data_IF_567134511597
#
_entry.id   IF_567134511597
#
_cell.length_a   1.000
_cell.length_b   1.000
_cell.length_c   1.000
_cell.angle_alpha   90.00
_cell.angle_beta   90.00
_cell.angle_gamma   90.00
#
_symmetry.space_group_name_H-M   'P 1'
#
loop_
_entity.id
_entity.type
_entity.pdbx_description
1 polymer ?
#
# COMPACT_ATOMS: atom_id res chain seq x y z
N UNK A 1 7.69 4.58 14.66
CA UNK A 1 7.50 4.10 13.31
C UNK A 1 6.64 2.77 13.15
N UNK A 2 5.45 2.56 12.90
CA UNK A 2 4.61 1.13 13.00
C UNK A 2 4.72 0.68 11.37
N UNK A 3 4.59 -0.49 11.17
CA UNK A 3 3.98 -0.97 9.91
C UNK A 3 3.18 -2.02 9.61
N UNK A 4 2.21 -2.00 8.75
CA UNK A 4 1.47 -3.17 8.43
C UNK A 4 1.79 -4.43 8.20
N UNK A 5 1.29 -5.39 8.58
CA UNK A 5 0.77 -6.81 8.61
C UNK A 5 -0.47 -6.96 7.74
N UNK A 6 -0.62 -8.02 7.33
CA UNK A 6 -1.56 -8.13 6.44
C UNK A 6 -2.27 -9.77 6.13
N UNK A 7 -3.09 -9.88 6.52
CA UNK A 7 -3.80 -11.66 6.61
C UNK A 7 -4.01 -11.93 5.37
N UNK A 8 -3.04 -13.24 4.93
CA UNK A 8 -2.87 -13.56 3.01
C UNK A 8 -4.19 -14.06 2.48
N UNK A 9 -4.68 -14.94 3.33
CA UNK A 9 -6.10 -15.16 2.90
C UNK A 9 -7.33 -14.62 3.59
N UNK A 10 -7.77 -13.35 4.04
CA UNK A 10 -8.44 -12.16 4.63
C UNK A 10 -7.82 -10.79 4.67
N UNK A 11 -7.45 -10.12 3.23
CA UNK A 11 -6.75 -9.74 2.95
C UNK A 11 -7.02 -7.95 3.68
N UNK A 12 -8.54 -8.04 4.18
CA UNK A 12 -9.59 -6.80 5.37
C UNK A 12 -8.38 -6.66 6.59
N UNK A 13 -8.69 -7.80 7.10
CA UNK A 13 -7.52 -8.15 8.41
C UNK A 13 -6.10 -8.09 8.57
N UNK A 14 -5.64 -6.66 9.05
CA UNK A 14 -4.55 -5.77 9.06
C UNK A 14 -4.05 -5.42 10.53
N UNK A 15 -3.17 -5.74 10.92
CA UNK A 15 -2.60 -4.87 12.23
C UNK A 15 -1.45 -3.94 11.76
N UNK A 16 -1.37 -3.41 13.29
CA UNK A 16 0.46 -2.46 13.09
C UNK A 16 0.91 -3.15 14.09
N UNK A 17 2.09 -2.72 13.55
CA UNK A 17 3.63 -3.51 14.77
C UNK A 17 4.45 -2.73 14.57
N UNK A 18 5.68 -2.56 15.15
CA UNK A 18 6.82 -2.32 15.07
C UNK A 18 7.81 -3.39 16.02
N UNK A 19 9.20 -3.77 14.84
CA UNK A 19 9.47 -4.42 14.62
C UNK A 19 10.75 -4.43 16.70
N UNK A 20 10.83 -5.50 17.09
CA UNK A 20 11.34 -5.50 18.22
C UNK A 20 13.10 -6.27 18.17
N UNK A 21 13.26 -7.33 17.59
CA UNK A 21 14.22 -7.77 17.08
C UNK A 21 13.88 -8.89 15.68
N UNK A 22 15.07 -9.09 14.71
CA UNK A 22 15.05 -9.69 13.88
C UNK A 22 15.87 -10.74 13.67
N UNK A 23 16.13 -11.61 14.02
CA UNK A 23 17.28 -12.81 14.22
C UNK A 23 16.89 -13.94 13.33
N UNK A 24 17.61 -13.91 11.81
CA UNK A 24 17.77 -15.01 10.59
C UNK A 24 16.05 -14.90 10.69
N UNK A 25 15.18 -16.01 10.15
CA UNK A 25 14.34 -16.41 9.84
C UNK A 25 12.85 -15.85 11.12
N UNK A 26 13.66 -15.70 12.13
CA UNK A 26 12.49 -15.04 13.04
C UNK A 26 12.33 -14.06 13.88
N UNK A 27 11.28 -12.87 13.99
CA UNK A 27 10.76 -11.50 14.04
C UNK A 27 9.83 -11.50 15.07
N UNK A 28 10.35 -10.72 16.42
CA UNK A 28 9.93 -10.47 17.35
C UNK A 28 9.11 -8.98 16.92
N UNK A 29 7.88 -9.05 17.11
CA UNK A 29 7.29 -7.48 16.75
C UNK A 29 6.76 -7.32 17.91
N UNK A 30 6.29 -6.39 17.79
CA UNK A 30 4.83 -5.30 19.18
C UNK A 30 3.86 -4.88 18.42
N UNK A 31 2.92 -5.95 18.99
CA UNK A 31 1.52 -5.19 17.70
C UNK A 31 1.06 -3.63 18.79
N UNK A 32 0.74 -2.33 17.97
CA UNK A 32 0.37 -1.30 18.38
C UNK A 32 -1.12 -0.94 18.20
N UNK A 33 -2.22 -1.69 17.16
CA UNK A 33 -3.11 -1.97 16.81
C UNK A 33 -4.01 -2.98 18.10
N UNK A 34 -5.61 -3.01 16.88
CA UNK A 34 -6.31 -3.99 18.13
C UNK A 34 -5.83 -5.13 17.74
N UNK A 35 -5.94 -5.77 18.67
CA UNK A 35 -5.11 -7.83 18.56
C UNK A 35 -6.78 -9.11 17.85
N UNK A 36 -7.32 -8.37 17.85
CA UNK A 36 -8.65 -8.93 16.97
C UNK A 36 -8.06 -9.42 15.90
N UNK A 37 -7.56 -9.01 15.15
CA UNK A 37 -6.61 -8.63 13.66
C UNK A 37 -5.53 -9.71 14.04
N UNK A 38 -5.20 -10.26 15.15
CA UNK A 38 -3.56 -11.31 14.91
C UNK A 38 -4.21 -12.59 15.56
N UNK A 39 -3.75 -13.49 15.22
CA UNK A 39 -4.33 -15.19 15.62
C UNK A 39 -3.09 -15.74 15.45
N UNK A 40 -3.03 -16.62 16.16
CA UNK A 40 -1.71 -17.74 16.21
C UNK A 40 -1.85 -18.82 15.06
N UNK A 41 -0.65 -19.24 14.51
CA UNK A 41 -0.62 -19.73 13.04
C UNK A 41 -1.27 -19.05 12.25
N UNK A 42 -1.62 -18.30 11.89
CA UNK A 42 -1.99 -17.75 11.36
C UNK A 42 -0.82 -17.51 10.35
N UNK A 43 -1.10 -16.78 8.67
CA UNK A 43 0.09 -16.39 8.24
C UNK A 43 -0.20 -14.98 7.26
N UNK A 44 0.51 -13.61 7.31
CA UNK A 44 0.39 -12.54 7.07
C UNK A 44 1.43 -12.13 6.30
N UNK A 45 1.55 -11.65 5.36
CA UNK A 45 2.23 -10.56 4.43
C UNK A 45 3.21 -9.68 5.45
N UNK A 46 4.37 -9.52 6.13
CA UNK A 46 5.24 -8.28 6.79
C UNK A 46 5.90 -7.66 5.83
N UNK A 47 6.06 -6.29 6.24
CA UNK A 47 7.40 -5.46 5.49
C UNK A 47 8.39 -5.04 6.99
N UNK A 48 9.36 -5.75 6.93
CA UNK A 48 10.62 -5.72 7.73
C UNK A 48 11.70 -5.04 7.07
N UNK A 49 12.15 -4.20 7.96
CA UNK A 49 13.55 -3.30 7.78
C UNK A 49 14.44 -4.00 8.05
N UNK A 50 15.73 -4.31 7.15
CA UNK A 50 17.10 -5.25 7.38
C UNK A 50 17.65 -3.87 6.68
N UNK A 51 18.78 -3.85 7.37
CA UNK A 51 20.28 -3.09 7.04
C UNK A 51 20.41 -2.77 5.84
N UNK A 52 19.58 -1.28 5.63
CA UNK A 52 19.93 -0.48 4.37
C UNK A 52 18.37 -0.77 3.56
N UNK A 53 17.74 -1.84 4.29
CA UNK A 53 16.38 -1.86 2.79
C UNK A 53 15.00 -2.63 3.50
N UNK A 54 14.06 -2.52 2.88
CA UNK A 54 13.12 -2.90 3.51
C UNK A 54 12.26 -3.84 2.60
N UNK A 55 11.99 -4.96 2.91
CA UNK A 55 11.72 -6.23 2.47
C UNK A 55 10.74 -7.03 2.85
N UNK A 56 10.04 -7.83 2.41
CA UNK A 56 8.85 -8.15 2.33
C UNK A 56 8.97 -9.75 2.50
N UNK A 57 7.91 -10.20 3.34
CA UNK A 57 8.01 -11.30 4.24
C UNK A 57 6.16 -12.25 3.98
N UNK A 58 6.80 -13.48 3.75
CA UNK A 58 5.18 -14.13 4.48
C UNK A 58 5.73 -14.50 5.84
N UNK A 59 4.91 -14.57 6.64
CA UNK A 59 5.46 -14.79 7.83
C UNK A 59 4.33 -15.82 8.53
N UNK A 60 4.37 -16.41 9.58
CA UNK A 60 3.89 -17.06 10.76
C UNK A 60 3.73 -16.70 11.91
N UNK A 61 2.60 -16.69 12.42
CA UNK A 61 2.50 -16.16 13.73
C UNK A 61 2.63 -17.55 14.79
N UNK A 62 3.85 -17.46 15.66
CA UNK A 62 4.34 -18.79 16.43
C UNK A 62 3.95 -18.56 18.00
N UNK A 63 3.93 -17.65 18.15
CA UNK A 63 3.55 -17.13 19.85
C UNK A 63 2.90 -15.61 19.36
N UNK A 64 2.07 -15.56 21.09
CA UNK A 64 1.22 -14.12 21.02
C UNK A 64 1.63 -14.43 22.83
N UNK A 65 2.31 -13.54 22.78
CA UNK A 65 2.59 -12.97 24.79
C UNK A 65 2.06 -11.52 24.68
N UNK A 66 0.92 -11.41 25.09
CA UNK A 66 0.07 -9.84 25.19
C UNK A 66 0.12 -9.23 24.17
N UNK A 67 0.70 -7.99 23.47
CA UNK A 67 1.01 -7.34 22.91
C UNK A 67 2.45 -7.51 21.60
N UNK A 68 2.83 -8.23 22.28
CA UNK A 68 4.55 -8.73 21.27
C UNK A 68 4.10 -10.43 20.76
N UNK A 69 4.49 -10.47 19.50
CA UNK A 69 4.10 -11.66 18.54
C UNK A 69 5.48 -12.11 18.24
N UNK A 70 5.59 -13.41 18.14
CA UNK A 70 6.60 -14.04 17.63
C UNK A 70 6.65 -14.43 16.07
N UNK A 71 6.77 -13.94 15.08
CA UNK A 71 6.48 -14.56 13.46
C UNK A 71 7.83 -15.28 13.21
N UNK A 72 8.22 -16.25 12.68
CA UNK A 72 8.18 -17.06 11.58
C UNK A 72 8.22 -17.02 10.25
N UNK A 73 9.13 -16.12 9.74
CA UNK A 73 9.43 -15.83 8.38
C UNK A 73 9.83 -17.13 7.33
N UNK A 74 9.12 -16.87 6.50
CA UNK A 74 9.01 -18.32 5.38
C UNK A 74 9.83 -17.94 3.90
N UNK A 75 9.30 -16.82 3.53
CA UNK A 75 9.05 -16.69 2.27
C UNK A 75 9.66 -15.39 2.03
N UNK A 76 10.56 -15.07 1.27
CA UNK A 76 10.88 -13.40 0.89
C UNK A 76 10.07 -13.54 -0.36
N UNK A 77 9.40 -12.47 -0.50
CA UNK A 77 8.16 -12.17 -1.50
C UNK A 77 9.33 -10.98 -2.32
N UNK A 78 9.18 -11.32 -3.34
CA UNK A 78 9.87 -10.84 -4.04
C UNK A 78 9.12 -9.19 -4.59
N UNK A 79 9.68 -8.15 -4.21
CA UNK A 79 9.43 -6.82 -4.30
C UNK A 79 8.98 -6.60 -6.07
N UNK A 80 9.16 -7.19 -6.85
CA UNK A 80 8.43 -6.94 -8.58
C UNK A 80 7.21 -6.92 -8.00
N UNK A 81 6.77 -6.28 -9.31
CA UNK A 81 5.11 -6.05 -9.18
C UNK A 81 4.69 -7.10 -10.46
N UNK A 82 3.71 -7.58 -9.80
CA UNK A 82 2.70 -8.60 -10.46
C UNK A 82 3.05 -8.31 -12.41
N UNK A 83 2.65 -7.12 -12.68
CA UNK A 83 2.41 -6.98 -13.66
C UNK A 83 3.67 -5.67 -14.21
N UNK A 84 4.37 -5.46 -15.45
CA UNK A 84 5.13 -4.63 -15.75
C UNK A 84 4.21 -3.69 -15.99
N UNK A 85 4.79 -2.48 -15.74
CA UNK A 85 3.88 -0.81 -16.14
C UNK A 85 4.79 -0.63 -17.89
N UNK A 86 4.03 -0.12 -18.49
CA UNK A 86 4.34 0.60 -19.63
C UNK A 86 4.36 2.16 -19.31
N UNK A 87 4.99 2.48 -19.30
CA UNK A 87 5.85 4.43 -19.60
C UNK A 87 5.29 5.01 -20.59
N UNK A 88 4.30 5.83 -20.52
CA UNK A 88 4.55 6.75 -21.83
C UNK A 88 5.24 7.79 -21.55
N UNK A 89 6.07 7.38 -22.57
CA UNK A 89 7.33 8.59 -22.72
C UNK A 89 7.30 9.85 -23.38
N UNK A 90 6.55 9.87 -24.61
CA UNK A 90 6.61 10.71 -25.57
C UNK A 90 5.37 11.68 -25.95
N UNK A 91 4.03 10.71 -25.48
CA UNK A 91 2.70 11.10 -25.85
C UNK A 91 2.21 11.87 -24.66
N UNK A 92 1.52 12.91 -24.65
CA UNK A 92 -0.17 13.40 -24.06
C UNK A 92 -1.05 12.88 -23.99
N UNK A 93 -1.36 11.40 -23.87
CA UNK A 93 -2.28 11.16 -23.57
C UNK A 93 -3.41 11.66 -22.20
N UNK A 94 -4.32 12.06 -22.88
CA UNK A 94 -5.50 12.85 -21.46
C UNK A 94 -6.72 11.62 -21.18
N UNK A 95 -6.62 11.99 -19.99
CA UNK A 95 -7.83 10.88 -19.81
C UNK A 95 -8.71 11.68 -18.50
N UNK A 96 -9.94 11.72 -19.21
CA UNK A 96 -10.90 12.04 -18.05
C UNK A 96 -11.64 10.77 -17.69
N UNK A 97 -11.55 11.85 -15.65
CA UNK A 97 -12.56 11.12 -15.16
C UNK A 97 -13.36 11.81 -14.63
N UNK A 98 -15.32 10.96 -15.10
CA UNK A 98 -16.26 11.40 -14.50
C UNK A 98 -17.03 10.66 -13.82
N UNK A 99 -17.63 11.40 -13.14
CA UNK A 99 -18.13 10.66 -12.32
C UNK A 99 -19.16 11.59 -11.63
N UNK A 100 -21.14 11.44 -10.95
CA UNK A 100 -21.89 12.03 -10.73
C UNK A 100 -21.71 12.38 -9.42
N UNK A 101 -20.86 12.42 -8.62
CA UNK A 101 -20.37 13.15 -7.63
C UNK A 101 -19.45 14.00 -7.24
N UNK A 102 -18.93 14.08 -8.77
CA UNK A 102 -18.26 15.73 -9.78
C UNK A 102 -19.45 16.59 -10.05
N UNK A 103 -18.92 17.90 -9.65
CA UNK A 103 -19.80 18.87 -10.67
C UNK A 103 -18.75 18.88 -11.93
N UNK A 104 -17.41 18.83 -12.16
CA UNK A 104 -17.17 18.88 -13.91
C UNK A 104 -15.95 17.40 -13.82
N UNK A 105 -15.75 16.98 -15.17
CA UNK A 105 -14.95 16.21 -15.23
C UNK A 105 -13.62 16.67 -14.88
N UNK A 106 -12.69 15.35 -14.54
CA UNK A 106 -11.31 15.84 -14.28
C UNK A 106 -10.22 14.94 -15.18
N UNK A 107 -9.82 16.12 -15.68
CA UNK A 107 -8.20 15.41 -16.58
C UNK A 107 -7.05 15.44 -16.42
N UNK A 108 -6.63 14.14 -16.63
CA UNK A 108 -4.89 14.16 -16.04
C UNK A 108 -4.31 13.62 -17.36
N UNK A 109 -2.94 13.86 -17.11
CA UNK A 109 -2.04 13.19 -18.16
C UNK A 109 -1.55 11.62 -17.67
N UNK A 110 -2.17 10.48 -18.30
CA UNK A 110 -1.39 9.36 -18.09
C UNK A 110 0.14 9.23 -17.95
N UNK A 111 0.41 8.39 -17.33
CA UNK A 111 2.09 8.25 -16.66
C UNK A 111 2.76 7.30 -16.81
N UNK A 112 1.89 6.03 -16.72
CA UNK A 112 1.55 4.94 -16.68
C UNK A 112 0.62 3.79 -17.03
N UNK A 113 0.62 3.16 -17.97
CA UNK A 113 -0.24 1.64 -17.30
C UNK A 113 0.41 0.64 -17.44
N UNK A 114 -0.30 -0.43 -16.44
CA UNK A 114 -0.59 -1.76 -16.39
C UNK A 114 -1.73 -2.32 -16.13
N UNK A 115 -1.89 -3.74 -16.50
CA UNK A 115 -2.85 -4.85 -16.46
C UNK A 115 -3.45 -4.48 -14.63
N UNK A 116 -2.85 -4.31 -13.87
CA UNK A 116 -3.33 -3.72 -12.40
C UNK A 116 -4.06 -2.48 -12.34
N UNK A 117 -3.69 -1.24 -13.26
CA UNK A 117 -4.28 -0.02 -13.31
C UNK A 117 -3.28 0.74 -14.23
N UNK A 118 -3.66 2.07 -13.72
CA UNK A 118 -2.72 3.49 -14.06
C UNK A 118 -2.34 4.50 -13.51
N UNK A 119 -1.66 5.82 -13.90
CA UNK A 119 -1.26 6.66 -13.22
C UNK A 119 -1.46 7.69 -14.07
N UNK A 120 -1.84 8.50 -13.28
CA UNK A 120 -2.35 10.18 -13.88
C UNK A 120 -1.30 10.98 -13.08
N UNK A 121 -1.20 11.94 -13.84
CA UNK A 121 -0.43 13.40 -13.53
C UNK A 121 -1.51 14.42 -13.35
N UNK A 122 -2.37 14.68 -12.34
CA UNK A 122 -3.48 16.13 -12.51
C UNK A 122 -3.12 17.02 -12.45
N UNK A 123 -3.40 18.08 -12.28
CA UNK A 123 -3.51 19.52 -11.89
C UNK A 123 -3.93 19.54 -9.96
N UNK A 124 -3.12 20.18 -9.34
CA UNK A 124 -3.26 20.10 -7.45
C UNK A 124 -4.81 20.54 -7.34
N UNK A 125 -5.64 21.22 -7.93
CA UNK A 125 -6.81 21.43 -7.94
C UNK A 125 -7.75 20.61 -8.02
N UNK A 126 -7.61 19.54 -9.33
CA UNK A 126 -8.02 18.36 -9.71
C UNK A 126 -7.74 17.50 -8.79
N UNK A 127 -6.82 17.15 -8.64
CA UNK A 127 -6.11 16.04 -6.88
C UNK A 127 -7.10 16.56 -6.18
N UNK A 128 -7.32 17.46 -5.22
CA UNK A 128 -8.05 17.81 -4.27
C UNK A 128 -9.18 17.42 -4.34
N UNK A 129 -10.47 18.29 -5.54
CA UNK A 129 -11.24 18.12 -5.63
C UNK A 129 -11.40 16.44 -6.00
N UNK A 130 -10.63 15.03 -6.31
CA UNK A 130 -10.93 14.22 -6.36
C UNK A 130 -10.47 13.22 -4.73
N UNK A 131 -9.54 14.06 -4.56
CA UNK A 131 -9.42 13.47 -2.68
C UNK A 131 -10.69 13.88 -1.84
N UNK A 132 -11.44 14.70 -2.09
CA UNK A 132 -12.53 15.24 -0.91
C UNK A 132 -13.89 14.61 -1.53
N UNK A 133 -13.56 13.76 -2.86
CA UNK A 133 -14.97 13.91 -2.82
C UNK A 133 -14.54 11.63 -2.82
N UNK A 134 -13.80 11.50 -3.54
CA UNK A 134 -13.54 9.94 -3.44
C UNK A 134 -12.79 9.40 -1.87
N UNK A 135 -11.71 10.34 -1.54
CA UNK A 135 -10.83 9.69 -0.73
C UNK A 135 -10.65 9.74 0.70
N UNK A 136 -12.20 10.34 1.25
CA UNK A 136 -12.16 10.80 2.53
C UNK A 136 -11.24 11.61 3.22
N UNK A 137 -11.44 12.94 3.20
CA UNK A 137 -10.45 14.46 3.49
C UNK A 137 -9.53 14.07 4.69
N UNK A 138 -9.62 12.82 5.77
CA UNK A 138 -8.65 13.31 6.73
C UNK A 138 -7.52 11.87 7.26
N UNK A 139 -7.42 11.48 5.88
CA UNK A 139 -6.22 10.12 6.18
C UNK A 139 -4.91 10.54 5.53
N UNK A 140 -4.84 12.29 5.09
CA UNK A 140 -3.72 12.85 4.45
C UNK A 140 -3.32 13.77 4.99
N UNK A 141 -3.47 14.13 6.36
CA UNK A 141 -2.81 15.11 7.41
C UNK A 141 -0.79 14.49 7.74
N UNK A 142 -0.23 15.00 7.22
CA UNK A 142 1.09 14.86 7.29
C UNK A 142 1.94 14.37 8.58
N UNK A 143 2.38 12.94 8.22
CA UNK A 143 3.52 12.73 8.43
C UNK A 143 3.87 11.26 8.28
N UNK A 144 5.36 10.75 8.02
CA UNK A 144 6.01 9.33 7.05
C UNK A 144 5.68 9.19 6.41
N UNK A 145 5.67 9.58 5.39
CA UNK A 145 5.86 8.92 4.31
C UNK A 145 7.65 9.39 3.74
N UNK A 146 8.68 8.35 3.72
CA UNK A 146 9.96 8.82 3.18
C UNK A 146 9.66 9.49 2.11
N UNK A 147 10.59 10.85 1.79
CA UNK A 147 10.49 11.46 0.73
C UNK A 147 11.66 11.26 -0.14
N UNK A 148 11.13 11.16 -1.00
CA UNK A 148 12.47 11.34 -2.49
C UNK A 148 11.24 12.95 -3.41
N UNK A 149 11.26 14.08 -3.11
CA UNK A 149 11.16 15.07 -4.37
C UNK A 149 9.55 15.02 -4.74
N UNK A 150 9.25 16.09 -4.74
CA UNK A 150 8.53 17.02 -5.46
C UNK A 150 6.77 16.37 -5.73
N UNK A 151 6.21 16.15 -4.54
CA UNK A 151 4.44 15.26 -5.25
C UNK A 151 3.92 16.58 -5.97
N UNK A 152 3.93 16.69 -7.11
CA UNK A 152 2.85 17.68 -7.92
C UNK A 152 1.20 16.54 -7.66
N UNK A 153 0.48 16.37 -7.44
CA UNK A 153 -0.44 15.55 -7.64
C UNK A 153 -0.94 14.32 -8.34
N UNK A 154 -0.92 13.09 -7.94
CA UNK A 154 0.15 11.80 -8.57
C UNK A 154 -1.19 11.29 -7.87
N UNK A 155 -2.28 10.78 -8.95
CA UNK A 155 -3.44 9.32 -8.12
C UNK A 155 -3.19 8.32 -8.88
N UNK A 156 -3.21 6.96 -8.60
CA UNK A 156 -3.54 5.67 -8.66
C UNK A 156 -4.35 5.30 -9.09
N UNK A 157 -5.15 5.03 -9.91
CA UNK A 157 -5.97 4.48 -10.47
C UNK A 157 -5.94 2.37 -10.70
N UNK A 158 -7.50 1.54 -10.32
CA UNK A 158 -7.43 0.49 -10.39
C UNK A 158 -8.21 0.35 -12.15
N UNK A 159 -7.55 -0.51 -12.39
CA UNK A 159 -8.39 -1.18 -13.65
C UNK A 159 -9.26 -2.72 -13.46
N UNK A 160 -10.95 -2.48 -13.37
CA UNK A 160 -11.41 -3.32 -13.36
C UNK A 160 -11.07 -3.86 -14.62
N UNK A 161 -10.61 -4.88 -15.08
CA UNK A 161 -11.40 -5.80 -15.96
C UNK A 161 -12.34 -6.44 -15.75
N UNK A 162 -13.92 -5.53 -16.06
CA UNK A 162 -14.86 -5.94 -15.91
C UNK A 162 -15.07 -7.34 -16.51
N UNK A 163 -14.88 -8.18 -16.59
CA UNK A 163 -15.92 -9.77 -17.64
C UNK A 163 -17.38 -8.86 -18.16
N UNK A 164 -17.70 -8.51 -18.93
CA UNK A 164 -18.55 -8.60 -20.37
C UNK A 164 -18.00 -7.87 -21.28
#
# INVERSE_FOLDING_TARGET
>A
MAWVARHLEFPKRIFLYIPESVEGNIATLRVTSKRENVSLNETYEFIIPMSGSTQKFIGIVKEIKGKVIVVKLEAKVSNGRKFNRFVVKRSTILVGIISESLERPVIGILQDISLGGFKLKLSEKDFNLLKDNFLGGEYFNHSNLPFFGNQRGLLKGRCNTGQV
#
